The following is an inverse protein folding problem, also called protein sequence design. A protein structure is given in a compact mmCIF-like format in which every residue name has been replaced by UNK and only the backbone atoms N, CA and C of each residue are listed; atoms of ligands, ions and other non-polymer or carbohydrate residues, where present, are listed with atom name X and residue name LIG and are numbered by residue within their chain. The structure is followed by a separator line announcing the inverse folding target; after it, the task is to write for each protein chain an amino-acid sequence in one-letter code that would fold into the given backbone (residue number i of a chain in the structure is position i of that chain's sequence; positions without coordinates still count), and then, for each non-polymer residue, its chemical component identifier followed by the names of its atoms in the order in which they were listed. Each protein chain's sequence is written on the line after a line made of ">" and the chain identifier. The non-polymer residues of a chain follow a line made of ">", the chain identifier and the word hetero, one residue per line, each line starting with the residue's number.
data_IF_401847299766
#
_entry.id   IF_401847299766
#
_cell.length_a   1.000
_cell.length_b   1.000
_cell.length_c   1.000
_cell.angle_alpha   90.00
_cell.angle_beta   90.00
_cell.angle_gamma   90.00
#
_symmetry.space_group_name_H-M   'P 1'
#
loop_
_entity.id
_entity.type
_entity.pdbx_description
1 polymer ?
#
# COMPACT_ATOMS: atom_id res chain seq x y z
N UNK A 1 16.87 7.37 -14.82
CA UNK A 1 15.72 7.30 -16.01
C UNK A 1 15.05 6.11 -15.89
N UNK A 2 16.15 4.72 -16.69
CA UNK A 2 15.46 3.47 -17.08
C UNK A 2 15.31 2.96 -15.75
N UNK A 3 15.94 3.36 -14.70
CA UNK A 3 15.84 2.72 -13.53
C UNK A 3 14.52 3.30 -13.08
N UNK A 4 13.87 4.30 -12.97
CA UNK A 4 12.63 4.72 -12.62
C UNK A 4 11.45 4.34 -13.52
N UNK A 5 11.74 3.92 -14.76
CA UNK A 5 10.68 3.35 -15.42
C UNK A 5 10.18 1.87 -14.80
N UNK A 6 11.57 1.24 -14.26
CA UNK A 6 11.22 -0.04 -13.57
C UNK A 6 10.82 0.12 -12.15
N UNK A 7 11.22 1.08 -11.47
CA UNK A 7 10.35 1.12 -9.96
C UNK A 7 8.74 1.19 -10.55
N UNK A 8 8.61 2.38 -11.56
CA UNK A 8 6.88 2.45 -11.55
C UNK A 8 6.53 1.25 -12.01
N UNK A 9 6.84 0.50 -12.71
CA UNK A 9 6.07 -0.39 -13.08
C UNK A 9 6.40 -1.51 -12.36
N UNK A 10 6.87 -1.93 -10.79
CA UNK A 10 7.18 -2.58 -10.22
C UNK A 10 6.07 -2.13 -8.64
N UNK A 11 6.17 -0.81 -9.01
CA UNK A 11 5.02 -0.37 -7.69
C UNK A 11 3.35 -0.62 -8.15
N UNK A 12 3.08 -0.72 -9.28
CA UNK A 12 1.93 -1.11 -9.95
C UNK A 12 1.95 -2.49 -9.99
N UNK A 13 2.33 -3.33 -9.70
CA UNK A 13 2.43 -4.54 -10.03
C UNK A 13 2.08 -5.04 -8.28
N UNK A 14 3.23 -4.46 -7.37
CA UNK A 14 3.11 -4.39 -5.94
C UNK A 14 1.57 -4.19 -5.84
N UNK A 15 1.30 -3.36 -6.04
CA UNK A 15 -0.23 -2.36 -5.32
C UNK A 15 -1.18 -3.40 -4.71
N UNK A 16 -1.23 -4.02 -5.76
CA UNK A 16 -2.25 -5.18 -5.10
C UNK A 16 -1.95 -5.91 -3.81
N UNK A 17 -0.88 -6.37 -3.73
CA UNK A 17 -0.17 -6.89 -2.68
C UNK A 17 0.05 -5.93 -1.15
N UNK A 18 0.29 -4.60 -1.64
CA UNK A 18 0.10 -4.06 -0.63
C UNK A 18 -1.71 -3.32 -0.34
N UNK A 19 -2.40 -3.30 -0.80
CA UNK A 19 -3.83 -3.53 -0.37
C UNK A 19 -4.20 -4.44 0.39
N UNK A 20 -4.09 -5.70 -0.18
CA UNK A 20 -3.89 -6.94 0.60
C UNK A 20 -3.69 -6.82 2.18
N UNK A 21 -2.21 -6.51 2.21
CA UNK A 21 -1.89 -6.01 3.51
C UNK A 21 -2.02 -5.41 3.89
N UNK A 22 -2.56 -4.24 3.63
CA UNK A 22 -3.31 -3.25 4.61
C UNK A 22 -4.33 -4.09 5.07
N UNK A 23 -5.29 -3.84 4.07
CA UNK A 23 -6.77 -4.82 4.52
C UNK A 23 -6.52 -5.98 6.35
N UNK A 24 -5.74 -6.65 5.60
CA UNK A 24 -5.36 -7.58 6.79
C UNK A 24 -4.91 -6.80 7.76
N UNK A 25 -4.11 -5.44 8.07
CA UNK A 25 -3.56 -4.92 9.23
C UNK A 25 -4.67 -4.15 9.61
N UNK A 26 -6.03 -3.32 8.65
CA UNK A 26 -6.72 -2.94 9.03
C UNK A 26 -7.93 -3.54 10.01
N UNK A 27 -7.89 -4.77 9.54
CA UNK A 27 -8.52 -5.96 9.99
C UNK A 27 -8.35 -6.15 11.43
N UNK A 28 -7.15 -6.42 11.51
CA UNK A 28 -6.45 -6.68 12.86
C UNK A 28 -6.60 -5.66 13.75
N UNK A 29 -6.93 -4.54 13.64
CA UNK A 29 -7.29 -3.16 14.81
C UNK A 29 -5.51 -2.27 14.39
N UNK A 30 -4.78 -2.55 13.78
CA UNK A 30 -3.85 -1.44 13.05
C UNK A 30 -4.65 -0.45 13.06
N UNK A 31 -3.78 0.50 13.21
CA UNK A 31 -3.89 2.16 13.00
C UNK A 31 -3.62 2.55 11.85
N UNK A 32 -4.48 3.48 10.96
CA UNK A 32 -4.74 4.03 9.80
C UNK A 32 -3.24 4.33 9.49
N UNK A 33 -2.22 5.34 10.45
CA UNK A 33 -1.49 5.84 10.09
C UNK A 33 -0.41 4.71 9.98
N UNK A 34 -0.45 3.43 10.63
CA UNK A 34 0.86 2.75 10.83
C UNK A 34 0.58 2.45 9.68
N UNK A 35 -0.18 1.95 8.87
CA UNK A 35 -0.70 1.16 8.19
C UNK A 35 0.02 1.71 6.70
N UNK A 36 -0.38 3.28 6.69
CA UNK A 36 -0.08 3.85 6.06
C UNK A 36 1.42 4.32 5.24
N UNK A 37 2.20 3.87 6.64
CA UNK A 37 3.98 4.26 6.70
C UNK A 37 3.92 2.99 6.29
N UNK A 38 3.69 1.47 6.67
CA UNK A 38 3.71 0.28 6.18
C UNK A 38 3.65 -0.01 4.92
N UNK A 39 2.99 0.49 4.00
CA UNK A 39 2.43 -0.17 2.49
C UNK A 39 2.55 1.14 1.93
N UNK A 40 2.58 2.32 2.49
CA UNK A 40 3.19 4.10 1.52
C UNK A 40 1.48 4.02 0.76
N UNK A 41 0.17 3.81 1.20
CA UNK A 41 -0.72 3.90 0.44
C UNK A 41 -1.16 5.28 0.93
N UNK A 42 -2.46 5.79 0.44
CA UNK A 42 -3.02 6.65 1.03
C UNK A 42 -3.94 6.57 1.88
N UNK A 43 -4.48 7.83 2.94
CA UNK A 43 -5.32 7.37 3.41
C UNK A 43 -6.74 7.29 2.56
N UNK A 44 -7.09 7.15 2.02
CA UNK A 44 -8.16 7.06 1.15
C UNK A 44 -7.93 6.14 0.83
N UNK A 45 -7.09 4.96 0.07
CA UNK A 45 -6.97 4.02 -0.25
C UNK A 45 -7.13 3.15 0.65
N UNK A 46 -6.56 3.35 2.24
CA UNK A 46 -6.71 2.57 3.36
C UNK A 46 -8.20 2.68 3.59
N UNK A 47 -9.40 3.61 3.99
CA UNK A 47 -10.50 3.79 4.17
C UNK A 47 -11.44 3.06 3.49
N UNK A 48 -11.09 2.77 1.80
CA UNK A 48 -11.82 2.27 1.28
C UNK A 48 -11.91 0.53 1.14
N UNK A 49 -10.86 -0.33 2.08
CA UNK A 49 -10.72 -1.42 1.91
C UNK A 49 -11.70 -1.76 2.49
#
# INVERSE_FOLDING_TARGET
>A
AKLEGRMEGRMEGRMEGRLEIASNLKSQGVDITAIQKATGLSLEEIQKL
#
